data_IF_269351211913
#
_entry.id   IF_269351211913
#
_cell.length_a   1.000
_cell.length_b   1.000
_cell.length_c   1.000
_cell.angle_alpha   90.00
_cell.angle_beta   90.00
_cell.angle_gamma   90.00
#
_symmetry.space_group_name_H-M   'P 1'
#
loop_
_entity.id
_entity.type
_entity.pdbx_description
1 polymer ?
#
# COMPACT_ATOMS: atom_id res chain seq x y z
N UNK A 1 10.37 24.60 -16.73
CA UNK A 1 10.08 23.14 -16.36
C UNK A 1 9.29 23.28 -14.99
N UNK A 2 8.06 23.27 -14.88
CA UNK A 2 7.71 23.04 -13.55
C UNK A 2 7.46 21.46 -12.92
N UNK A 3 8.26 21.28 -12.09
CA UNK A 3 8.19 19.84 -11.31
C UNK A 3 7.07 19.83 -10.11
N UNK A 4 6.57 19.35 -10.61
CA UNK A 4 4.86 19.20 -9.60
C UNK A 4 5.91 17.93 -8.66
N UNK A 5 6.62 18.39 -7.47
CA UNK A 5 7.00 17.63 -6.40
C UNK A 5 5.65 17.69 -5.44
N UNK A 6 4.58 16.66 -5.66
CA UNK A 6 3.98 16.34 -5.12
C UNK A 6 4.25 16.39 -3.07
N UNK A 7 3.41 17.48 -2.65
CA UNK A 7 3.53 17.24 -1.05
C UNK A 7 3.31 15.73 -0.36
N UNK A 8 4.85 14.73 -0.41
CA UNK A 8 4.30 13.84 0.47
C UNK A 8 4.77 14.25 2.14
N UNK A 9 3.91 13.80 2.57
CA UNK A 9 3.83 13.96 4.08
C UNK A 9 4.97 13.40 4.56
N UNK A 10 6.26 13.98 4.86
CA UNK A 10 7.33 13.41 5.33
C UNK A 10 6.71 12.15 6.75
N UNK A 11 5.61 11.64 7.56
CA UNK A 11 5.33 10.49 8.14
C UNK A 11 4.52 9.31 7.57
N UNK A 12 4.25 9.56 6.16
CA UNK A 12 3.21 8.28 5.78
C UNK A 12 3.91 7.41 5.56
N UNK A 13 4.54 6.38 6.60
CA UNK A 13 4.82 4.79 6.69
C UNK A 13 3.96 3.83 5.98
N UNK A 14 4.74 3.16 4.78
CA UNK A 14 3.87 1.69 4.32
C UNK A 14 4.57 0.59 4.63
N UNK A 15 3.39 -0.53 4.63
CA UNK A 15 4.10 -1.62 4.46
C UNK A 15 3.55 -2.47 3.63
N UNK A 16 4.23 -3.13 2.85
CA UNK A 16 3.80 -4.32 1.63
C UNK A 16 3.65 -5.79 2.32
N UNK A 17 2.73 -6.22 1.78
CA UNK A 17 1.72 -7.31 2.23
C UNK A 17 1.84 -8.18 1.10
N UNK A 18 1.94 -9.56 0.71
CA UNK A 18 1.24 -10.31 0.02
C UNK A 18 0.12 -10.58 -0.32
N UNK A 19 -0.59 -10.91 0.92
CA UNK A 19 -1.65 -10.70 1.02
C UNK A 19 -2.15 -9.86 2.51
N UNK A 20 -3.72 -9.59 2.60
CA UNK A 20 -4.48 -9.28 2.92
C UNK A 20 -5.73 -9.85 3.67
N UNK A 21 -6.22 -9.99 5.22
CA UNK A 21 -7.32 -10.59 5.62
C UNK A 21 -8.31 -9.29 6.44
N UNK A 22 -9.34 -9.34 5.22
CA UNK A 22 -10.37 -8.36 5.53
C UNK A 22 -11.75 -9.39 5.90
N UNK A 23 -12.73 -9.16 7.09
CA UNK A 23 -13.63 -9.95 7.35
C UNK A 23 -13.77 -11.39 7.33
N UNK A 24 -12.65 -11.93 7.88
CA UNK A 24 -12.43 -13.50 7.82
C UNK A 24 -11.98 -13.98 6.26
N UNK A 25 -11.94 -13.00 4.96
CA UNK A 25 -11.66 -13.25 3.89
C UNK A 25 -9.77 -12.97 3.89
N UNK A 26 -9.21 -14.32 2.94
CA UNK A 26 -7.91 -13.80 2.71
C UNK A 26 -7.80 -13.26 1.59
N UNK A 27 -7.30 -12.57 0.90
CA UNK A 27 -7.43 -11.70 0.06
C UNK A 27 -5.96 -11.84 -0.92
N UNK A 28 -5.44 -12.44 -1.99
CA UNK A 28 -4.02 -12.49 -2.39
C UNK A 28 -3.57 -11.55 -3.16
N UNK A 29 -2.47 -10.59 -3.95
CA UNK A 29 -2.35 -9.74 -3.95
C UNK A 29 -2.22 -10.39 -5.69
N UNK A 30 -1.60 -11.61 -6.03
CA UNK A 30 -1.36 -12.58 -6.91
C UNK A 30 -2.60 -12.32 -7.56
N UNK A 31 -3.85 -12.67 -7.56
CA UNK A 31 -5.30 -12.86 -8.14
C UNK A 31 -5.20 -11.81 -8.80
N UNK A 32 -4.73 -10.39 -8.15
CA UNK A 32 -5.40 -8.91 -8.83
C UNK A 32 -4.05 -8.66 -9.92
N UNK A 33 -3.12 -9.35 -9.95
CA UNK A 33 -1.95 -9.08 -10.81
C UNK A 33 -0.92 -8.12 -9.95
N UNK A 34 -0.73 -8.17 -8.95
CA UNK A 34 -0.31 -7.02 -8.05
C UNK A 34 0.92 -8.18 -7.01
N UNK A 35 1.80 -7.90 -6.94
CA UNK A 35 3.40 -8.52 -5.97
C UNK A 35 2.83 -8.57 -4.95
N UNK A 36 1.92 -7.03 -4.49
CA UNK A 36 1.88 -7.02 -2.46
C UNK A 36 0.98 -5.80 -2.52
N UNK A 37 0.00 -5.78 -1.27
CA UNK A 37 -0.80 -4.89 -1.41
C UNK A 37 0.04 -3.48 -1.19
N UNK A 38 0.01 -2.23 -1.07
CA UNK A 38 0.24 -0.92 -0.33
C UNK A 38 -0.32 -0.78 0.52
N UNK A 39 0.21 -0.89 1.95
CA UNK A 39 -0.97 -0.37 3.76
C UNK A 39 -0.18 1.03 3.79
N UNK A 40 -1.01 1.35 3.74
CA UNK A 40 -0.58 2.48 5.21
C UNK A 40 -0.30 2.43 6.67
N UNK A 41 0.96 2.30 7.43
CA UNK A 41 1.18 2.75 8.48
C UNK A 41 1.41 3.90 9.32
N UNK A 42 0.03 4.15 10.48
CA UNK A 42 0.25 4.87 11.56
C UNK A 42 0.87 4.81 12.28
N UNK A 43 1.98 5.68 12.89
CA UNK A 43 2.87 5.14 13.50
C UNK A 43 2.29 5.70 15.34
#
# INVERSE_FOLDING_TARGET
>A
MHTTKGRGNDGEKYIFRPYITRNGVTYWAKYYGLKAFRIPVDD
#
